data_IF_434478606190
#
_entry.id   IF_434478606190
#
_cell.length_a   1.000
_cell.length_b   1.000
_cell.length_c   1.000
_cell.angle_alpha   90.00
_cell.angle_beta   90.00
_cell.angle_gamma   90.00
#
_symmetry.space_group_name_H-M   'P 1'
#
loop_
_entity.id
_entity.type
_entity.pdbx_description
1 polymer ?
#
# COMPACT_ATOMS: atom_id res chain seq x y z
N UNK A 1 0.40 36.12 10.31
CA UNK A 1 1.21 35.21 9.19
C UNK A 1 0.22 34.34 9.00
N UNK A 2 -0.53 34.62 7.99
CA UNK A 2 -1.23 33.35 7.52
C UNK A 2 -0.39 32.40 7.06
N UNK A 3 -0.52 31.23 8.23
CA UNK A 3 0.59 30.22 7.47
C UNK A 3 -0.38 29.41 6.05
N UNK A 4 0.62 29.16 5.45
CA UNK A 4 0.11 28.66 3.69
C UNK A 4 -0.33 27.55 3.54
N UNK A 5 -0.18 27.00 4.31
CA UNK A 5 -0.32 24.92 4.82
C UNK A 5 -1.91 25.32 5.32
N UNK A 6 -2.62 24.10 5.14
CA UNK A 6 -4.09 23.74 5.56
C UNK A 6 -3.32 22.60 7.00
N UNK A 7 -4.44 23.57 8.16
CA UNK A 7 -4.18 23.32 9.43
C UNK A 7 -5.23 21.90 9.61
N UNK A 8 -4.76 20.66 9.90
CA UNK A 8 -5.18 19.72 10.68
C UNK A 8 -5.73 19.80 12.50
N UNK A 9 -6.67 19.61 12.43
CA UNK A 9 -7.23 19.54 14.09
C UNK A 9 -7.11 18.30 14.49
N UNK A 10 -6.51 17.54 15.53
CA UNK A 10 -6.60 16.58 16.02
C UNK A 10 -6.91 16.07 17.22
N UNK A 11 -8.01 15.50 17.61
CA UNK A 11 -8.72 14.97 18.84
C UNK A 11 -7.25 14.03 19.59
N UNK A 12 -6.94 14.73 20.95
CA UNK A 12 -5.96 13.52 21.54
C UNK A 12 -6.84 12.77 22.32
N UNK A 13 -7.10 11.35 21.71
CA UNK A 13 -8.07 10.06 22.19
C UNK A 13 -7.13 9.39 22.77
N UNK A 14 -7.54 8.52 23.83
CA UNK A 14 -6.41 8.01 24.44
C UNK A 14 -5.67 6.63 23.55
N UNK A 15 -5.89 6.47 22.42
CA UNK A 15 -5.56 5.75 21.67
C UNK A 15 -3.83 6.71 20.73
N UNK A 16 -4.29 8.06 20.26
CA UNK A 16 -3.86 9.23 19.89
C UNK A 16 -2.62 9.38 21.54
N UNK A 17 -3.03 9.91 22.51
CA UNK A 17 -1.99 9.73 23.65
C UNK A 17 -1.08 8.57 23.66
N UNK A 18 -1.40 7.15 23.74
CA UNK A 18 -0.33 6.14 24.07
C UNK A 18 0.33 6.34 22.83
N UNK A 19 0.22 6.38 21.56
CA UNK A 19 0.64 6.58 20.04
C UNK A 19 2.20 7.80 20.96
N UNK A 20 1.71 8.53 20.68
CA UNK A 20 2.52 9.40 20.98
C UNK A 20 3.44 9.53 21.98
N UNK A 21 3.03 8.98 23.33
CA UNK A 21 4.14 8.38 24.38
C UNK A 21 4.91 7.32 23.67
N UNK A 22 4.58 6.56 22.72
CA UNK A 22 5.42 5.43 22.26
C UNK A 22 6.68 6.19 21.62
N UNK A 23 5.57 7.04 20.49
CA UNK A 23 6.80 7.98 19.53
C UNK A 23 7.93 8.83 20.65
N UNK A 24 7.20 9.48 21.88
CA UNK A 24 8.61 10.45 22.42
C UNK A 24 9.57 9.60 22.92
N UNK A 25 9.67 7.74 22.82
CA UNK A 25 10.80 6.87 23.62
C UNK A 25 11.79 7.45 22.02
N UNK A 26 11.15 7.42 20.78
CA UNK A 26 12.48 7.15 19.98
C UNK A 26 12.20 8.72 19.57
N UNK A 27 11.75 10.02 20.00
CA UNK A 27 11.80 11.22 19.62
C UNK A 27 11.65 12.36 20.84
N UNK A 28 12.54 12.29 21.84
CA UNK A 28 12.05 12.78 22.86
C UNK A 28 12.52 14.04 23.25
N UNK A 29 13.06 14.79 22.39
CA UNK A 29 13.29 16.07 21.70
C UNK A 29 11.67 16.70 21.20
N UNK A 30 11.62 16.38 20.10
CA UNK A 30 10.11 16.38 19.00
C UNK A 30 8.88 17.29 20.07
N UNK A 31 8.23 18.15 19.44
CA UNK A 31 7.15 18.41 19.98
C UNK A 31 6.20 17.46 19.55
N UNK A 32 4.10 17.48 20.14
CA UNK A 32 3.50 16.73 19.65
C UNK A 32 3.15 17.07 18.24
N UNK A 33 3.53 18.65 17.98
CA UNK A 33 2.94 18.36 16.49
C UNK A 33 4.01 17.64 15.50
N UNK A 34 5.10 17.94 15.71
CA UNK A 34 6.41 17.34 14.76
C UNK A 34 6.13 15.73 15.41
N UNK A 35 5.53 14.98 16.76
CA UNK A 35 5.57 13.20 16.27
C UNK A 35 4.33 13.11 16.14
N UNK A 36 3.21 13.84 15.79
CA UNK A 36 1.82 13.73 14.91
C UNK A 36 2.15 13.59 13.47
N UNK A 37 3.42 14.87 12.97
CA UNK A 37 3.34 14.87 11.52
C UNK A 37 4.52 13.47 10.93
N UNK A 38 5.46 13.02 11.89
CA UNK A 38 6.75 11.80 11.69
C UNK A 38 5.66 10.79 11.66
N UNK A 39 4.74 10.14 12.67
CA UNK A 39 3.59 9.06 12.54
C UNK A 39 2.99 8.76 11.43
N UNK A 40 2.24 10.00 11.05
CA UNK A 40 1.63 10.30 10.00
C UNK A 40 2.46 9.53 8.45
N UNK A 41 3.96 10.10 8.42
CA UNK A 41 4.56 9.90 7.17
C UNK A 41 5.15 8.67 7.48
N UNK A 42 5.47 8.34 8.52
CA UNK A 42 6.33 6.66 8.86
C UNK A 42 5.13 5.64 8.11
N UNK A 43 4.01 6.12 8.78
CA UNK A 43 2.43 4.84 8.34
C UNK A 43 2.04 5.05 6.72
N UNK A 44 2.52 6.18 6.14
CA UNK A 44 2.26 6.49 4.82
C UNK A 44 3.00 5.74 3.92
N UNK A 45 4.65 5.71 4.19
CA UNK A 45 5.36 4.55 3.82
C UNK A 45 5.37 3.29 3.94
N UNK A 46 4.62 2.82 5.31
CA UNK A 46 4.62 1.62 5.87
C UNK A 46 3.08 1.23 4.40
N UNK A 47 2.37 2.06 4.58
CA UNK A 47 0.90 1.24 3.53
C UNK A 47 1.83 1.36 2.29
N UNK A 48 2.21 1.97 1.60
CA UNK A 48 3.17 2.14 0.64
C UNK A 48 3.77 0.85 0.68
N UNK A 49 4.25 0.45 1.04
CA UNK A 49 5.77 -1.07 1.00
C UNK A 49 4.95 -2.03 0.86
N UNK A 50 4.01 -2.24 1.61
CA UNK A 50 2.59 -3.47 2.02
C UNK A 50 2.22 -3.03 0.87
N UNK A 51 1.74 -2.08 -0.03
CA UNK A 51 1.06 -2.32 -1.36
C UNK A 51 1.91 -2.72 -2.22
N UNK A 52 3.52 -2.49 -2.29
CA UNK A 52 4.52 -2.50 -3.32
C UNK A 52 4.70 -3.87 -3.32
N UNK A 53 4.59 -4.95 -2.04
CA UNK A 53 5.25 -6.38 -1.87
C UNK A 53 3.55 -7.10 -2.06
N UNK A 54 2.58 -6.71 -2.03
CA UNK A 54 1.66 -7.31 -2.29
C UNK A 54 1.66 -7.44 -4.42
N UNK A 55 1.57 -6.53 -4.81
CA UNK A 55 1.87 -6.04 -6.05
C UNK A 55 2.90 -6.75 -6.68
N UNK A 56 4.34 -6.72 -6.11
CA UNK A 56 5.11 -8.30 -6.47
C UNK A 56 5.23 -9.43 -6.10
N UNK A 57 4.29 -9.67 -4.92
CA UNK A 57 3.71 -11.24 -4.74
C UNK A 57 2.99 -11.77 -6.09
N UNK A 58 1.90 -10.92 -6.35
CA UNK A 58 0.92 -11.36 -7.33
C UNK A 58 2.06 -11.53 -8.79
N UNK A 59 2.73 -10.25 -8.98
CA UNK A 59 3.76 -10.37 -10.43
C UNK A 59 4.61 -11.88 -10.21
N UNK A 60 4.88 -12.18 -9.32
CA UNK A 60 5.81 -13.47 -9.35
C UNK A 60 4.78 -14.94 -9.26
N UNK A 61 3.69 -14.59 -8.63
CA UNK A 61 2.71 -15.45 -9.01
C UNK A 61 2.50 -15.82 -10.57
N UNK A 62 2.33 -14.64 -11.23
CA UNK A 62 1.86 -14.81 -12.44
C UNK A 62 2.94 -15.11 -13.67
N UNK A 63 4.37 -14.89 -12.56
CA UNK A 63 5.45 -15.34 -13.64
C UNK A 63 5.70 -16.60 -13.29
N UNK A 64 5.63 -17.18 -12.50
CA UNK A 64 5.48 -18.40 -12.13
C UNK A 64 4.59 -19.86 -13.27
N UNK A 65 3.68 -18.83 -13.44
CA UNK A 65 1.95 -19.58 -14.02
C UNK A 65 1.79 -19.24 -15.55
N UNK A 66 3.10 -18.38 -15.94
CA UNK A 66 3.15 -17.90 -17.42
C UNK A 66 3.90 -19.65 -17.96
N UNK A 67 2.91 -19.74 -18.62
CA UNK A 67 4.22 -20.88 -19.46
C UNK A 67 3.84 -22.35 -19.33
N UNK A 68 3.08 -22.65 -17.82
CA UNK A 68 2.38 -23.72 -16.56
C UNK A 68 1.34 -24.62 -18.06
N UNK A 69 0.42 -23.59 -18.87
CA UNK A 69 -0.60 -23.58 -19.26
C UNK A 69 -0.63 -23.82 -20.92
N UNK A 70 0.76 -23.53 -21.22
CA UNK A 70 0.69 -23.94 -22.61
C UNK A 70 0.56 -24.82 -23.81
N UNK A 71 0.72 -25.95 -22.96
CA UNK A 71 0.39 -27.55 -23.40
C UNK A 71 -1.27 -27.69 -23.71
N UNK A 72 -1.48 -27.00 -22.41
CA UNK A 72 -2.91 -26.86 -22.27
C UNK A 72 -4.38 -25.88 -22.95
N UNK A 73 -3.41 -25.12 -23.00
CA UNK A 73 -3.89 -23.95 -24.19
C UNK A 73 -2.86 -23.17 -25.29
N UNK A 74 -2.64 -23.74 -26.45
CA UNK A 74 -1.68 -23.74 -27.30
C UNK A 74 -2.41 -22.51 -27.70
N UNK A 75 -1.24 -21.79 -28.64
CA UNK A 75 -1.29 -20.48 -29.29
C UNK A 75 -2.47 -20.59 -30.41
N UNK A 76 -3.57 -20.18 -30.56
CA UNK A 76 -4.36 -19.97 -31.09
C UNK A 76 -5.84 -20.37 -30.80
N UNK A 77 -5.63 -21.32 -29.84
CA UNK A 77 -6.64 -21.53 -28.81
C UNK A 77 -8.43 -20.73 -28.64
N UNK A 78 -7.79 -20.19 -28.29
CA UNK A 78 -8.73 -18.62 -28.46
C UNK A 78 -9.29 -18.30 -29.51
N UNK A 79 -8.95 -18.09 -30.31
CA UNK A 79 -9.17 -17.82 -31.91
C UNK A 79 -10.28 -19.12 -31.95
N UNK A 80 -9.51 -20.50 -32.12
CA UNK A 80 -10.60 -21.34 -32.68
C UNK A 80 -11.66 -21.50 -31.69
N UNK A 81 -11.53 -21.28 -29.95
CA UNK A 81 -12.83 -21.27 -29.60
C UNK A 81 -13.93 -20.22 -29.54
N UNK A 82 -13.16 -19.34 -30.62
CA UNK A 82 -14.61 -17.95 -30.27
C UNK A 82 -15.22 -18.44 -32.01
N UNK A 83 -14.47 -19.07 -32.83
CA UNK A 83 -15.19 -19.14 -34.18
C UNK A 83 -16.46 -20.12 -33.87
N UNK A 84 -15.98 -20.91 -32.69
CA UNK A 84 -17.23 -22.46 -32.39
C UNK A 84 -18.67 -21.28 -31.86
N UNK A 85 -17.84 -19.81 -31.38
CA UNK A 85 -18.85 -19.69 -30.78
C UNK A 85 -19.56 -18.57 -31.21
N UNK A 86 -19.80 -18.49 -32.76
CA UNK A 86 -20.46 -17.67 -33.66
C UNK A 86 -22.01 -17.72 -33.92
N UNK A 87 -23.16 -17.06 -33.10
CA UNK A 87 -23.89 -17.40 -33.00
C UNK A 87 -24.83 -16.33 -33.73
#
# INVERSE_FOLDING_TARGET
MPTSLPRIQVTVTDAVAHALETARRSWPTASRSELIARLAVERAQEIESQRETSRQRRRQALARLRGTFDEAYPAGHLDDLREDWRE
#
